data_IF_301510114546
#
_entry.id   IF_301510114546
#
_cell.length_a   1.000
_cell.length_b   1.000
_cell.length_c   1.000
_cell.angle_alpha   90.00
_cell.angle_beta   90.00
_cell.angle_gamma   90.00
#
_symmetry.space_group_name_H-M   'P 1'
#
loop_
_entity.id
_entity.type
_entity.pdbx_description
1 polymer ?
#
# COMPACT_ATOMS: atom_id res chain seq x y z
N UNK A 1 5.81 6.71 -30.80
CA UNK A 1 5.77 7.60 -30.03
C UNK A 1 5.84 6.83 -28.65
N UNK A 2 6.78 6.74 -27.63
CA UNK A 2 7.18 6.01 -26.56
C UNK A 2 5.81 7.00 -25.64
N UNK A 3 4.98 5.92 -25.49
CA UNK A 3 3.55 6.51 -24.85
C UNK A 3 4.09 6.26 -23.35
N UNK A 4 4.18 7.37 -22.48
CA UNK A 4 4.52 7.59 -21.16
C UNK A 4 3.97 6.38 -20.34
N UNK A 5 4.65 5.52 -19.37
CA UNK A 5 3.81 4.57 -18.58
C UNK A 5 3.44 4.77 -17.17
N UNK A 6 2.66 4.88 -16.59
CA UNK A 6 2.09 5.45 -15.13
C UNK A 6 1.89 3.75 -14.38
N UNK A 7 1.81 3.77 -12.89
CA UNK A 7 1.91 3.07 -11.97
C UNK A 7 -0.02 3.21 -11.79
N UNK A 8 -0.53 2.54 -12.46
CA UNK A 8 -1.75 2.43 -11.61
C UNK A 8 -2.09 0.98 -10.40
N UNK A 9 -2.84 1.56 -9.78
CA UNK A 9 -3.51 0.75 -8.70
C UNK A 9 -4.62 0.84 -7.97
N UNK A 10 -5.37 -0.59 -8.75
CA UNK A 10 -6.63 -0.90 -7.87
C UNK A 10 -6.52 -1.44 -6.77
N UNK A 11 -7.46 -0.96 -5.48
CA UNK A 11 -7.22 -1.87 -4.21
C UNK A 11 -8.74 -2.34 -4.41
N UNK A 12 -9.10 -3.53 -3.33
CA UNK A 12 -10.21 -4.11 -2.59
C UNK A 12 -10.27 -4.32 -1.13
N UNK A 13 -11.03 -4.12 -0.72
CA UNK A 13 -11.19 -4.42 0.64
C UNK A 13 -11.48 -6.18 1.67
N UNK A 14 -10.63 -7.23 2.05
CA UNK A 14 -10.91 -8.20 2.39
C UNK A 14 -11.90 -8.54 3.57
N UNK A 15 -13.27 -9.22 2.72
CA UNK A 15 -14.13 -9.25 3.52
C UNK A 15 -14.66 -7.98 3.84
N UNK A 16 -15.06 -7.44 3.08
CA UNK A 16 -15.93 -5.58 2.94
C UNK A 16 -17.29 -6.26 3.62
N UNK A 17 -17.95 -7.49 3.32
CA UNK A 17 -19.39 -7.51 4.20
C UNK A 17 -19.58 -7.81 4.96
N UNK A 18 -18.42 -8.80 5.94
CA UNK A 18 -18.10 -8.96 7.29
C UNK A 18 -18.07 -7.60 8.07
N UNK A 19 -17.87 -6.47 7.33
CA UNK A 19 -17.62 -4.81 8.60
C UNK A 19 -19.14 -4.59 8.94
N UNK A 20 -19.19 -5.01 9.68
CA UNK A 20 -20.64 -4.55 11.03
C UNK A 20 -20.48 -3.23 10.85
N UNK A 21 -19.55 -2.65 11.04
CA UNK A 21 -20.27 -0.84 10.94
C UNK A 21 -19.69 -0.36 10.07
N UNK A 22 -20.22 -0.49 8.78
CA UNK A 22 -19.55 0.13 7.72
C UNK A 22 -19.66 1.88 7.60
N UNK A 23 -20.47 2.58 8.42
CA UNK A 23 -19.93 4.23 8.43
C UNK A 23 -19.08 3.99 9.28
N UNK A 24 -18.97 3.71 10.27
CA UNK A 24 -17.66 4.20 11.30
C UNK A 24 -16.35 3.67 10.54
N UNK A 25 -16.18 2.38 9.84
CA UNK A 25 -15.34 2.47 8.91
C UNK A 25 -15.41 3.36 7.55
N UNK A 26 -16.28 3.99 7.05
CA UNK A 26 -15.97 4.93 6.12
C UNK A 26 -15.44 6.10 6.44
N UNK A 27 -15.69 6.46 7.66
CA UNK A 27 -15.04 7.63 8.35
C UNK A 27 -13.47 6.98 8.71
N UNK A 28 -12.87 6.10 9.44
CA UNK A 28 -11.65 5.62 9.04
C UNK A 28 -11.23 5.75 7.64
N UNK A 29 -11.61 5.10 6.53
CA UNK A 29 -11.28 4.82 5.21
C UNK A 29 -10.95 6.65 4.97
N UNK A 30 -11.79 7.48 4.54
CA UNK A 30 -12.05 8.38 4.04
C UNK A 30 -11.01 9.48 4.82
N UNK A 31 -10.67 9.11 6.43
CA UNK A 31 -9.31 9.84 6.85
C UNK A 31 -7.83 9.42 6.37
N UNK A 32 -7.86 8.17 6.20
CA UNK A 32 -6.95 7.72 5.43
C UNK A 32 -6.18 8.16 4.20
N UNK A 33 -7.30 8.16 3.18
CA UNK A 33 -7.38 8.34 1.75
C UNK A 33 -7.00 10.02 2.12
N UNK A 34 -7.83 10.67 2.48
CA UNK A 34 -7.43 12.56 2.83
C UNK A 34 -5.59 12.13 3.32
N UNK A 35 -5.44 11.81 4.33
CA UNK A 35 -4.11 11.96 4.55
C UNK A 35 -3.26 11.52 3.93
N UNK A 36 -3.47 10.33 3.05
CA UNK A 36 -2.53 9.89 2.43
C UNK A 36 -2.29 10.55 0.97
N UNK A 37 -3.13 11.39 0.54
CA UNK A 37 -3.46 12.39 -0.73
C UNK A 37 -2.77 13.39 -0.43
N UNK A 38 -3.15 13.83 1.03
CA UNK A 38 -1.89 15.18 1.35
C UNK A 38 -0.88 14.58 1.39
N UNK A 39 0.09 13.44 2.11
CA UNK A 39 1.51 13.54 2.14
C UNK A 39 2.14 13.62 1.08
N UNK A 40 1.27 12.81 -0.34
CA UNK A 40 2.34 12.40 -1.58
C UNK A 40 1.41 13.09 -2.53
N UNK A 41 1.13 14.00 -2.17
CA UNK A 41 0.08 15.00 -3.64
C UNK A 41 1.30 15.09 -4.19
N UNK A 42 2.09 15.36 -4.59
CA UNK A 42 3.29 15.08 -5.70
C UNK A 42 3.89 14.15 -6.54
N UNK A 43 3.37 13.18 -5.79
CA UNK A 43 3.57 11.38 -6.20
C UNK A 43 2.06 11.40 -7.06
N UNK A 44 0.65 11.78 -7.22
CA UNK A 44 -0.24 11.84 -8.09
C UNK A 44 -0.36 12.14 -9.18
N UNK A 45 -1.00 11.67 -9.64
CA UNK A 45 -1.83 12.24 -11.49
C UNK A 45 -2.80 12.09 -11.20
N UNK A 46 -3.34 10.66 -10.53
CA UNK A 46 -4.77 11.18 -10.45
C UNK A 46 -4.93 10.83 -8.43
N UNK A 47 -5.14 11.05 -7.24
CA UNK A 47 -5.13 10.84 -6.23
C UNK A 47 -6.08 9.91 -5.55
N UNK A 48 -6.18 9.04 -4.49
CA UNK A 48 -7.02 8.34 -4.08
C UNK A 48 -8.11 8.25 -4.21
N UNK A 49 -9.05 7.96 -4.86
CA UNK A 49 -10.79 7.62 -4.39
C UNK A 49 -11.13 6.82 -4.33
N UNK A 50 -12.21 6.70 -4.09
CA UNK A 50 -13.15 5.80 -3.73
C UNK A 50 -13.76 5.37 -5.24
N UNK A 51 -13.88 4.01 -6.25
CA UNK A 51 -14.26 3.88 -7.06
C UNK A 51 -16.22 3.07 -7.06
N UNK A 52 -16.20 2.02 -6.10
CA UNK A 52 -17.57 1.73 -5.90
C UNK A 52 -17.40 1.41 -4.07
N UNK A 53 -18.62 1.54 -3.87
CA UNK A 53 -19.01 1.67 -2.18
C UNK A 53 -18.08 1.82 -1.64
N UNK A 54 -17.85 0.94 -0.61
CA UNK A 54 -16.67 1.25 0.28
C UNK A 54 -15.25 0.36 0.19
N UNK A 55 -15.53 -0.44 -0.78
CA UNK A 55 -14.69 -1.52 -0.92
C UNK A 55 -13.20 -1.40 -2.31
N UNK A 56 -13.43 -0.56 -2.99
CA UNK A 56 -12.63 -0.68 -4.62
C UNK A 56 -12.45 0.92 -4.54
N UNK A 57 -10.73 1.10 -4.40
CA UNK A 57 -10.37 2.19 -4.47
C UNK A 57 -9.52 2.22 -5.77
N UNK A 58 -9.51 3.28 -6.05
CA UNK A 58 -8.01 3.25 -7.45
C UNK A 58 -7.01 4.74 -6.99
N UNK A 59 -5.98 4.91 -8.00
CA UNK A 59 -4.94 5.81 -7.79
C UNK A 59 -3.92 5.32 -8.90
N UNK A 60 -3.47 6.89 -9.31
CA UNK A 60 -2.55 6.86 -10.80
C UNK A 60 -1.04 7.22 -9.43
N UNK A 61 0.19 7.17 -10.13
CA UNK A 61 0.92 7.21 -9.52
C UNK A 61 2.06 7.38 -10.96
N UNK A 62 2.37 8.96 -11.00
CA UNK A 62 4.05 9.41 -11.47
C UNK A 62 4.87 8.41 -11.83
N UNK A 63 5.50 8.09 -12.61
CA UNK A 63 6.73 7.45 -13.05
C UNK A 63 8.20 7.36 -11.94
N UNK A 64 8.33 9.11 -11.57
CA UNK A 64 9.16 9.15 -10.54
C UNK A 64 8.64 8.94 -9.36
N UNK A 65 7.55 8.75 -9.06
CA UNK A 65 7.76 8.36 -7.32
C UNK A 65 6.94 6.82 -7.15
N UNK A 66 6.96 6.08 -8.21
CA UNK A 66 6.55 4.42 -7.89
C UNK A 66 6.70 4.04 -6.82
N UNK A 67 8.63 4.04 -6.35
CA UNK A 67 8.71 4.14 -5.23
C UNK A 67 8.24 4.16 -3.86
N UNK A 68 7.62 5.19 -3.69
CA UNK A 68 6.46 6.00 -2.80
C UNK A 68 5.36 4.69 -2.95
N UNK A 69 4.88 3.67 -3.36
CA UNK A 69 3.66 3.01 -3.50
C UNK A 69 3.75 1.88 -2.05
N UNK A 70 5.02 1.29 -2.02
CA UNK A 70 5.07 0.43 -0.88
C UNK A 70 4.52 1.25 0.88
N UNK A 71 5.10 2.40 0.47
CA UNK A 71 4.81 3.29 1.54
C UNK A 71 3.72 4.30 1.80
N UNK A 72 2.65 4.37 0.42
CA UNK A 72 1.31 4.40 0.96
C UNK A 72 0.40 3.34 0.84
N UNK A 73 0.96 2.12 0.59
CA UNK A 73 0.02 0.95 1.10
C UNK A 73 0.13 0.52 2.89
N UNK A 74 1.92 0.53 3.43
CA UNK A 74 1.88 0.47 4.47
C UNK A 74 0.76 1.66 5.09
N UNK A 75 0.63 2.60 4.41
CA UNK A 75 -0.06 4.21 5.69
C UNK A 75 -1.80 3.62 5.56
N UNK A 76 -1.90 3.15 4.02
CA UNK A 76 -3.35 2.66 4.29
C UNK A 76 -4.00 1.62 5.03
N UNK A 77 -2.91 0.64 5.20
CA UNK A 77 -2.93 -0.69 5.97
C UNK A 77 -2.97 -0.38 7.28
N UNK A 78 -1.93 0.20 7.59
CA UNK A 78 -1.72 0.63 9.61
C UNK A 78 -3.25 1.90 9.62
N UNK A 79 -3.75 2.28 8.59
CA UNK A 79 -4.79 3.16 9.61
C UNK A 79 -6.17 2.85 9.43
N UNK A 80 -6.47 1.50 8.49
CA UNK A 80 -7.59 0.98 8.25
C UNK A 80 -7.93 -0.58 9.41
N UNK A 81 -6.67 -0.97 9.53
CA UNK A 81 -6.52 -1.88 10.28
C UNK A 81 -7.28 -2.30 11.89
N UNK A 82 -8.30 -3.62 11.97
CA UNK A 82 -7.35 -4.86 11.98
C UNK A 82 -8.04 -5.32 10.10
N UNK A 83 -8.59 -4.54 9.65
CA UNK A 83 -9.30 -4.63 8.20
C UNK A 83 -7.88 -4.75 7.31
N UNK A 84 -7.78 -6.13 6.36
CA UNK A 84 -7.18 -6.26 5.39
C UNK A 84 -7.47 -5.95 3.89
N UNK A 85 -6.47 -4.95 3.04
CA UNK A 85 -6.84 -4.77 2.04
C UNK A 85 -5.85 -5.70 0.87
N UNK A 86 -6.19 -5.56 -0.67
CA UNK A 86 -5.82 -6.03 -1.83
C UNK A 86 -5.10 -4.83 -2.59
N UNK A 87 -4.45 -5.18 -3.53
CA UNK A 87 -3.75 -4.15 -3.94
C UNK A 87 -3.04 -4.30 -5.45
N UNK A 88 -3.74 -4.18 -6.47
CA UNK A 88 -3.28 -4.62 -7.69
C UNK A 88 -2.75 -3.46 -8.49
N UNK A 89 -0.86 -3.52 -8.49
CA UNK A 89 0.06 -2.56 -9.35
C UNK A 89 0.70 -2.90 -10.76
N UNK A 90 0.09 -2.04 -11.64
CA UNK A 90 0.02 -1.97 -12.63
C UNK A 90 1.06 -1.36 -13.38
N UNK A 91 2.07 -1.33 -13.72
CA UNK A 91 2.76 -0.44 -14.48
C UNK A 91 2.55 -0.24 -16.17
N UNK A 92 1.58 0.99 -16.85
CA UNK A 92 1.02 1.01 -18.08
C UNK A 92 0.56 2.31 -18.78
N UNK A 93 0.17 1.92 -20.12
CA UNK A 93 -0.46 2.95 -20.43
C UNK A 93 -1.91 3.32 -19.83
N UNK A 94 -2.48 4.40 -19.26
CA UNK A 94 -3.81 5.33 -19.27
C UNK A 94 -4.39 5.69 -21.17
N UNK A 95 -5.55 5.41 -21.47
CA UNK A 95 -5.73 5.51 -22.94
C UNK A 95 -6.15 6.62 -22.82
N UNK A 96 -7.52 6.78 -21.40
CA UNK A 96 -8.49 8.41 -21.54
C UNK A 96 -8.68 8.45 -20.20
N UNK A 97 -8.98 10.15 -19.92
CA UNK A 97 -9.53 10.55 -18.36
C UNK A 97 -8.23 11.28 -18.25
N UNK A 98 -7.27 11.11 -18.61
CA UNK A 98 -6.16 11.62 -18.61
C UNK A 98 -5.96 13.37 -17.74
N UNK A 99 -7.20 14.45 -18.55
CA UNK A 99 -6.56 15.69 -18.32
C UNK A 99 -7.43 16.27 -17.13
N UNK A 100 -8.32 15.33 -16.63
CA UNK A 100 -9.48 15.55 -15.63
C UNK A 100 -8.52 15.00 -13.84
N UNK A 101 -7.56 14.38 -14.41
CA UNK A 101 -6.72 14.16 -12.88
C UNK A 101 -7.73 13.21 -12.27
N UNK A 102 -8.81 12.34 -12.42
CA UNK A 102 -10.09 11.88 -11.66
C UNK A 102 -9.99 10.68 -12.08
N UNK A 103 -9.42 9.73 -11.73
CA UNK A 103 -9.16 8.03 -11.88
C UNK A 103 -10.66 7.60 -12.15
N UNK A 104 -11.70 7.78 -11.41
CA UNK A 104 -13.28 7.49 -12.02
C UNK A 104 -13.49 7.49 -13.38
N UNK A 105 -12.27 8.92 -13.95
CA UNK A 105 -12.53 8.86 -15.37
C UNK A 105 -11.70 8.35 -16.95
N UNK A 106 -10.48 7.86 -15.50
CA UNK A 106 -9.47 6.67 -16.61
C UNK A 106 -9.58 5.45 -17.10
N UNK A 107 -8.96 5.25 -18.37
CA UNK A 107 -9.04 3.95 -18.66
C UNK A 107 -7.69 3.78 -19.30
N UNK A 108 -7.66 2.75 -19.65
CA UNK A 108 -6.67 1.59 -20.49
C UNK A 108 -6.22 0.44 -19.91
N UNK A 109 -5.20 -0.30 -20.71
CA UNK A 109 -4.50 -1.32 -20.78
C UNK A 109 -4.13 -1.60 -19.22
N UNK A 110 -3.51 -0.29 -18.92
CA UNK A 110 -3.56 -0.74 -17.08
C UNK A 110 -4.13 -0.93 -16.04
N UNK A 111 -5.60 -0.45 -16.53
CA UNK A 111 -6.74 -0.37 -15.68
C UNK A 111 -7.40 -2.00 -15.46
N UNK A 112 -7.50 -2.11 -17.14
CA UNK A 112 -7.70 -3.49 -17.50
C UNK A 112 -7.06 -4.87 -16.56
N UNK A 113 -5.36 -4.74 -16.81
CA UNK A 113 -4.81 -5.73 -16.14
C UNK A 113 -4.56 -5.51 -14.56
N UNK A 114 -4.79 -4.17 -13.96
CA UNK A 114 -5.62 -4.40 -12.56
C UNK A 114 -6.60 -4.96 -12.12
N UNK A 115 -7.27 -4.52 -12.42
CA UNK A 115 -8.58 -5.53 -12.34
C UNK A 115 -8.25 -7.29 -12.37
N UNK A 116 -7.64 -7.40 -13.63
CA UNK A 116 -7.42 -8.98 -13.62
C UNK A 116 -6.92 -9.29 -12.00
N UNK A 117 -5.77 -8.53 -11.73
CA UNK A 117 -4.73 -8.24 -11.09
C UNK A 117 -6.26 -9.24 -9.58
N UNK A 118 -6.63 -7.89 -9.00
CA UNK A 118 -7.68 -8.07 -8.18
C UNK A 118 -8.34 -9.41 -8.16
N UNK A 119 -9.09 -9.73 -9.09
CA UNK A 119 -9.10 -11.22 -9.43
C UNK A 119 -8.53 -12.30 -9.24
N UNK A 120 -7.57 -12.12 -9.61
CA UNK A 120 -6.29 -13.37 -8.98
C UNK A 120 -5.89 -12.95 -7.66
N UNK A 121 -5.90 -11.97 -7.01
CA UNK A 121 -5.98 -11.41 -5.52
C UNK A 121 -6.71 -12.47 -4.64
N UNK A 122 -8.31 -12.52 -5.26
CA UNK A 122 -9.39 -12.80 -4.55
C UNK A 122 -9.53 -14.63 -4.61
N UNK A 123 -8.98 -14.64 -5.59
CA UNK A 123 -8.98 -16.94 -5.95
C UNK A 123 -7.87 -16.97 -4.98
N UNK A 124 -6.79 -16.82 -5.33
CA UNK A 124 -5.56 -17.18 -4.94
C UNK A 124 -5.48 -16.68 -3.35
N UNK A 125 -6.20 -16.13 -2.42
CA UNK A 125 -6.23 -15.69 -1.34
C UNK A 125 -5.08 -14.45 -0.89
N UNK A 126 -4.62 -13.62 -1.74
CA UNK A 126 -3.17 -12.86 -2.01
C UNK A 126 -3.85 -11.53 -1.83
N UNK A 127 -2.70 -10.30 -1.21
CA UNK A 127 -2.70 -9.47 -0.84
C UNK A 127 -2.14 -8.27 -2.18
N UNK A 128 -1.23 -9.06 -2.62
CA UNK A 128 -0.36 -7.38 -3.49
C UNK A 128 -0.15 -8.96 -4.50
N UNK A 129 -0.06 -8.21 -5.82
CA UNK A 129 -0.31 -8.54 -7.31
C UNK A 129 0.61 -7.05 -7.88
N UNK A 130 1.40 -7.29 -8.55
CA UNK A 130 2.24 -6.43 -9.70
C UNK A 130 2.58 -6.75 -10.78
N UNK A 131 2.83 -6.00 -11.88
CA UNK A 131 2.77 -6.35 -13.04
C UNK A 131 3.40 -5.04 -13.82
N UNK A 132 4.57 -4.98 -13.76
CA UNK A 132 5.71 -3.90 -14.32
C UNK A 132 6.27 -4.96 -15.92
N UNK A 133 7.40 -4.06 -16.50
CA UNK A 133 8.19 -4.51 -17.73
C UNK A 133 9.23 -5.95 -17.60
N UNK A 134 9.32 -5.63 -16.03
CA UNK A 134 10.14 -6.02 -15.73
C UNK A 134 9.80 -7.40 -14.66
N UNK A 135 9.52 -9.32 -15.48
CA UNK A 135 8.84 -10.40 -14.91
C UNK A 135 9.35 -11.05 -13.93
N UNK A 136 11.09 -10.68 -13.64
CA UNK A 136 11.72 -11.33 -12.46
C UNK A 136 11.56 -10.22 -11.33
N UNK A 137 11.49 -8.45 -11.76
CA UNK A 137 11.27 -7.91 -10.73
C UNK A 137 9.52 -8.31 -10.11
N UNK A 138 8.68 -8.47 -10.76
CA UNK A 138 7.03 -8.34 -10.20
C UNK A 138 7.07 -9.74 -9.52
N UNK A 139 8.09 -11.10 -10.27
CA UNK A 139 7.76 -12.28 -9.10
C UNK A 139 8.15 -12.41 -7.90
N UNK A 140 10.01 -11.75 -7.98
CA UNK A 140 10.45 -11.48 -6.47
C UNK A 140 9.89 -10.92 -5.33
N UNK A 141 9.29 -9.59 -5.82
CA UNK A 141 8.22 -8.19 -5.45
C UNK A 141 7.06 -8.88 -4.49
N UNK A 142 6.53 -9.53 -5.97
CA UNK A 142 5.40 -9.68 -5.57
C UNK A 142 4.84 -11.19 -4.33
N UNK A 143 6.18 -12.23 -4.53
CA UNK A 143 6.63 -13.20 -3.52
C UNK A 143 6.54 -12.90 -1.93
N UNK A 144 7.85 -11.73 -1.81
CA UNK A 144 8.16 -11.48 -0.52
C UNK A 144 7.26 -10.27 0.08
N UNK A 145 6.31 -9.28 -0.77
CA UNK A 145 5.41 -8.68 -0.25
C UNK A 145 4.14 -9.48 0.13
N UNK A 146 3.92 -10.30 -0.54
CA UNK A 146 2.67 -11.04 0.28
C UNK A 146 2.98 -11.73 1.56
N UNK A 147 4.30 -12.62 1.51
CA UNK A 147 4.96 -13.21 2.79
C UNK A 147 5.38 -12.40 3.87
N UNK A 148 5.65 -10.87 3.57
CA UNK A 148 5.62 -9.71 4.71
C UNK A 148 4.40 -9.89 5.20
N UNK A 149 3.19 -9.43 4.50
CA UNK A 149 1.66 -8.62 4.78
C UNK A 149 1.43 -10.10 5.66
N UNK A 150 1.71 -11.09 5.14
CA UNK A 150 1.06 -12.82 6.46
C UNK A 150 1.75 -12.78 7.75
N UNK A 151 3.15 -11.93 7.70
CA UNK A 151 4.04 -11.72 8.90
C UNK A 151 3.17 -10.74 9.29
N UNK A 152 2.91 -9.59 9.31
CA UNK A 152 2.34 -8.06 9.35
C UNK A 152 0.92 -8.48 10.06
N UNK A 153 -0.13 -9.37 9.41
CA UNK A 153 -1.18 -9.86 9.35
C UNK A 153 -1.41 -10.33 11.31
N UNK A 154 -0.45 -11.45 11.34
CA UNK A 154 -0.12 -11.94 13.09
C UNK A 154 0.06 -10.73 13.92
N UNK A 155 0.27 -9.17 13.75
CA UNK A 155 0.65 -8.58 14.54
C UNK A 155 -1.03 -7.45 15.22
N UNK A 156 -0.71 -7.82 16.21
CA UNK A 156 -1.92 -6.69 17.04
C UNK A 156 -1.81 -5.33 16.95
N UNK A 157 -2.80 -4.55 16.85
CA UNK A 157 -2.42 -3.46 16.50
C UNK A 157 -1.81 -2.75 17.74
N UNK A 158 -1.43 -3.05 18.89
CA UNK A 158 -0.13 -2.57 19.67
C UNK A 158 1.15 -2.75 19.00
N UNK A 159 1.04 -3.81 18.51
CA UNK A 159 2.13 -4.15 17.74
C UNK A 159 2.84 -3.04 16.63
N UNK A 160 1.37 -3.38 15.54
CA UNK A 160 1.54 -2.11 14.41
C UNK A 160 1.87 -0.82 14.87
N UNK A 161 1.27 -0.41 16.04
CA UNK A 161 1.27 0.70 16.24
C UNK A 161 2.38 0.95 16.54
N UNK A 162 3.55 0.56 17.61
CA UNK A 162 5.07 0.60 17.90
C UNK A 162 5.63 0.57 16.95
N UNK A 163 5.53 -0.30 16.38
CA UNK A 163 6.62 -0.69 14.62
C UNK A 163 6.30 0.48 13.59
N UNK A 164 5.12 1.71 13.73
CA UNK A 164 5.17 2.55 13.18
C UNK A 164 5.71 3.44 13.37
N UNK A 165 5.43 3.87 14.78
CA UNK A 165 5.92 4.86 15.78
C UNK A 165 7.97 4.92 15.76
N UNK A 166 8.20 3.87 16.02
CA UNK A 166 10.24 3.48 15.74
C UNK A 166 10.29 3.28 14.16
N UNK A 167 9.80 2.93 12.92
CA UNK A 167 9.96 3.44 11.52
C UNK A 167 10.35 4.60 12.09
N UNK A 168 9.04 5.90 12.18
CA UNK A 168 9.22 7.29 12.10
C UNK A 168 10.21 7.92 12.91
N UNK A 169 10.21 7.77 14.34
CA UNK A 169 11.22 8.04 15.07
C UNK A 169 12.99 7.99 15.64
N UNK A 170 13.12 6.33 14.72
CA UNK A 170 14.49 5.17 14.48
C UNK A 170 15.03 5.57 16.02
N UNK A 171 14.05 5.77 17.44
CA UNK A 171 14.15 5.92 18.57
C UNK A 171 13.27 5.27 19.47
N UNK A 172 13.92 4.33 20.48
CA UNK A 172 13.27 3.32 21.32
C UNK A 172 12.62 3.79 22.05
N UNK A 173 13.38 4.91 22.99
CA UNK A 173 13.04 5.63 24.19
C UNK A 173 12.24 6.61 23.63
N UNK A 174 12.22 7.68 22.45
CA UNK A 174 11.00 8.30 21.70
C UNK A 174 9.89 7.79 21.82
N UNK A 175 9.90 6.38 21.00
CA UNK A 175 8.52 5.38 20.92
C UNK A 175 8.04 4.96 22.80
N UNK A 176 9.25 4.54 22.92
CA UNK A 176 8.71 4.47 24.79
C UNK A 176 7.87 5.73 25.44
N UNK A 177 8.40 6.64 25.11
CA UNK A 177 7.83 7.88 25.87
C UNK A 177 6.58 7.44 24.75
N UNK A 178 6.64 8.06 23.78
CA UNK A 178 4.88 8.20 23.44
C UNK A 178 3.93 7.34 23.54
N UNK A 179 4.65 5.88 23.60
CA UNK A 179 3.78 5.07 24.07
C UNK A 179 3.33 4.72 25.97
N UNK A 180 3.88 5.73 26.25
CA UNK A 180 3.36 5.32 28.01
C UNK A 180 3.69 4.40 28.32
N UNK A 181 5.15 3.96 28.14
CA UNK A 181 5.93 2.34 28.60
C UNK A 181 7.46 2.61 28.86
N UNK A 182 7.68 2.03 29.56
CA UNK A 182 9.22 1.41 29.44
C UNK A 182 9.86 0.77 28.20
N UNK A 183 11.80 1.13 27.86
CA UNK A 183 12.40 1.12 26.81
C UNK A 183 12.32 0.08 26.49
N UNK A 184 12.89 -1.05 27.83
CA UNK A 184 12.50 -2.23 27.43
C UNK A 184 11.07 -3.26 27.00
N UNK A 185 10.10 -2.73 27.41
CA UNK A 185 8.66 -2.97 27.10
C UNK A 185 8.71 -2.71 25.08
N UNK A 186 9.34 -1.73 24.78
CA UNK A 186 9.27 -1.44 23.50
C UNK A 186 10.62 -2.47 22.58
N UNK A 187 11.56 -2.76 23.36
CA UNK A 187 12.52 -3.48 23.04
C UNK A 187 12.31 -5.13 22.54
N UNK A 188 11.20 -5.56 23.99
CA UNK A 188 10.76 -7.07 23.65
C UNK A 188 10.01 -6.82 22.22
N UNK A 189 8.45 -6.40 22.58
CA UNK A 189 7.98 -6.09 21.26
C UNK A 189 8.84 -5.50 20.11
N UNK A 190 9.61 -5.18 19.46
CA UNK A 190 10.06 -4.95 18.53
C UNK A 190 11.00 -6.16 18.03
N UNK A 191 11.46 -6.94 19.28
CA UNK A 191 12.29 -8.77 18.95
C UNK A 191 11.27 -9.39 18.37
N UNK A 192 10.13 -9.60 18.96
CA UNK A 192 8.84 -10.59 19.03
C UNK A 192 8.52 -10.06 17.56
N UNK A 193 8.19 -9.28 16.97
CA UNK A 193 7.79 -8.76 15.68
C UNK A 193 9.00 -8.79 13.93
N UNK A 194 10.04 -8.86 14.93
CA UNK A 194 11.06 -9.01 13.88
C UNK A 194 11.44 -7.84 13.28
N UNK A 195 11.10 -6.49 14.39
CA UNK A 195 10.95 -5.47 13.36
C UNK A 195 12.30 -4.53 12.46
N UNK A 196 13.14 -5.12 12.76
CA UNK A 196 14.73 -4.94 12.22
C UNK A 196 14.46 -5.53 10.69
N UNK A 197 14.85 -6.67 10.83
CA UNK A 197 14.73 -7.66 9.51
C UNK A 197 13.60 -6.78 8.18
N UNK A 198 11.91 -7.05 8.79
CA UNK A 198 10.63 -6.23 8.84
C UNK A 198 11.04 -5.07 7.90
N UNK A 199 11.60 -3.88 8.77
CA UNK A 199 12.46 -2.77 7.88
C UNK A 199 13.31 -2.77 7.09
N UNK A 200 14.16 -3.83 7.15
CA UNK A 200 14.97 -4.03 5.69
C UNK A 200 14.47 -4.62 4.17
N UNK A 201 13.46 -5.35 4.77
CA UNK A 201 12.80 -5.86 3.69
C UNK A 201 11.94 -4.81 3.00
N UNK A 202 11.27 -4.19 3.80
CA UNK A 202 10.48 -2.78 3.32
C UNK A 202 11.56 -1.25 2.59
N UNK A 203 12.73 -1.44 3.62
CA UNK A 203 13.69 -0.66 2.15
C UNK A 203 13.79 -1.00 1.21
N UNK A 204 14.13 -2.28 0.96
CA UNK A 204 14.62 -3.17 -0.24
C UNK A 204 13.57 -2.49 -1.45
N UNK A 205 12.29 -3.05 -0.95
CA UNK A 205 11.24 -2.93 -1.82
C UNK A 205 11.21 -1.13 -2.28
N UNK A 206 11.79 -0.27 -1.81
CA UNK A 206 11.74 1.31 -2.02
C UNK A 206 12.68 1.14 -2.84
N UNK A 207 13.97 0.74 -2.61
CA UNK A 207 15.17 1.03 -3.08
C UNK A 207 15.02 0.14 -5.00
N UNK A 208 14.16 -0.79 -4.66
CA UNK A 208 13.78 -1.57 -6.00
C UNK A 208 13.00 -1.14 -6.95
N UNK A 209 12.17 -0.74 -6.39
CA UNK A 209 11.07 0.35 -7.11
C UNK A 209 11.68 1.32 -7.69
N UNK A 210 13.10 2.49 -7.18
CA UNK A 210 13.86 3.67 -7.72
C UNK A 210 14.38 2.88 -8.80
N UNK A 211 14.88 1.86 -9.01
CA UNK A 211 15.96 1.14 -10.13
C UNK A 211 14.98 0.55 -11.29
N UNK A 212 13.91 -0.05 -11.07
CA UNK A 212 13.06 -0.10 -12.32
C UNK A 212 12.66 0.95 -13.11
N UNK A 213 12.70 1.76 -12.48
CA UNK A 213 12.62 3.33 -13.23
C UNK A 213 13.87 3.84 -14.32
N UNK A 214 14.82 3.21 -14.20
CA UNK A 214 16.27 3.53 -14.79
C UNK A 214 16.50 2.40 -16.04
N UNK A 215 15.96 1.71 -16.04
CA UNK A 215 16.11 0.38 -17.25
C UNK A 215 14.52 0.39 -18.49
#
# INVERSE_FOLDING_TARGET
MNKKKYLVVLTDIVDSRKITNRQAFRRVLNRAILRVNRMYVHAFIAPIKIQKGIDELAMVIKPQYQHTIYTIINELNNTVAPVDMRYAIVRGKIDTGFTQHDVSKMDGDAFHKAAAGIALLKENELTIYIKTDNTYFDTHFQAQANLLQILKNTWTIKQRKIYTLYKQLNNQHKVAQKMNVSQQTISKVLHSIQAKQVLQVEQNFEYWLTICDKQ
#
